data_IF_289967888072
#
_entry.id   IF_289967888072
#
_cell.length_a   1.000
_cell.length_b   1.000
_cell.length_c   1.000
_cell.angle_alpha   90.00
_cell.angle_beta   90.00
_cell.angle_gamma   90.00
#
_symmetry.space_group_name_H-M   'P 1'
#
loop_
_entity.id
_entity.type
_entity.pdbx_description
1 polymer ?
#
# COMPACT_ATOMS: atom_id res chain seq x y z
N UNK A 1 -5.83 0.82 -7.88
CA UNK A 1 -5.37 0.60 -6.66
C UNK A 1 -3.62 0.68 -7.01
N UNK A 2 -3.55 -0.71 -7.86
CA UNK A 2 -2.49 -1.12 -8.87
C UNK A 2 -1.54 0.26 -8.93
N UNK A 3 -1.81 0.87 -9.89
CA UNK A 3 -1.49 2.10 -10.97
C UNK A 3 -0.71 3.16 -10.14
N UNK A 4 -1.54 3.32 -8.61
CA UNK A 4 -1.46 4.30 -8.18
C UNK A 4 0.04 4.05 -7.15
N UNK A 5 -0.29 2.64 -6.82
CA UNK A 5 1.14 2.34 -6.11
C UNK A 5 2.66 2.40 -6.98
N UNK A 6 1.95 1.67 -8.24
CA UNK A 6 3.27 1.85 -9.60
C UNK A 6 4.15 3.43 -9.90
N UNK A 7 3.03 4.24 -10.13
CA UNK A 7 3.61 5.66 -9.81
C UNK A 7 4.61 6.34 -8.65
N UNK A 8 3.65 5.72 -7.35
CA UNK A 8 4.69 6.44 -6.16
C UNK A 8 5.90 5.21 -6.03
N UNK A 9 5.98 4.37 -6.22
CA UNK A 9 7.04 3.23 -6.61
C UNK A 9 8.06 3.93 -7.15
N UNK A 10 8.04 4.09 -9.03
CA UNK A 10 8.52 4.67 -9.75
C UNK A 10 9.16 6.15 -9.69
N UNK A 11 8.04 7.18 -8.89
CA UNK A 11 8.42 8.28 -8.48
C UNK A 11 10.00 8.23 -7.72
N UNK A 12 9.87 7.51 -6.40
CA UNK A 12 10.51 7.09 -5.85
C UNK A 12 11.78 6.86 -6.21
N UNK A 13 11.99 5.91 -7.19
CA UNK A 13 13.18 5.22 -7.52
C UNK A 13 14.06 6.35 -8.45
N UNK A 14 12.99 7.46 -9.14
CA UNK A 14 13.49 8.18 -10.02
C UNK A 14 14.09 9.32 -8.44
N UNK A 15 13.28 9.55 -7.74
CA UNK A 15 14.09 10.43 -7.01
C UNK A 15 15.17 10.13 -6.36
N UNK A 16 15.25 9.19 -5.87
CA UNK A 16 16.78 7.94 -5.30
C UNK A 16 17.33 8.33 -6.63
N UNK A 17 17.29 8.24 -7.59
CA UNK A 17 18.16 8.25 -8.52
C UNK A 17 19.06 9.70 -9.20
N UNK A 18 17.85 10.12 -9.17
CA UNK A 18 18.18 12.03 -9.64
C UNK A 18 18.95 12.87 -8.34
N UNK A 19 17.76 12.57 -7.61
CA UNK A 19 18.14 13.67 -6.45
C UNK A 19 18.47 13.23 -5.20
N UNK A 20 20.00 13.28 -5.52
CA UNK A 20 21.14 12.15 -4.09
C UNK A 20 20.92 12.93 -2.93
N UNK A 21 21.11 14.34 -3.33
CA UNK A 21 20.85 15.61 -2.19
C UNK A 21 19.51 15.20 -1.30
N UNK A 22 18.34 15.57 -2.14
CA UNK A 22 17.32 15.52 -1.30
C UNK A 22 16.74 14.35 -0.54
N UNK A 23 17.28 12.77 -1.20
CA UNK A 23 17.27 11.81 -0.32
C UNK A 23 18.20 11.69 0.91
N UNK A 24 18.90 12.29 0.68
CA UNK A 24 20.57 12.33 2.19
C UNK A 24 20.16 12.89 3.05
N UNK A 25 19.42 14.14 2.81
CA UNK A 25 18.78 14.90 3.91
C UNK A 25 18.71 14.17 5.17
N UNK A 26 19.31 14.07 6.26
CA UNK A 26 18.62 13.78 7.45
C UNK A 26 17.68 14.82 8.31
N UNK A 27 16.83 13.73 8.75
CA UNK A 27 15.43 14.39 9.56
C UNK A 27 15.55 14.07 10.46
N UNK A 28 16.35 13.19 11.49
CA UNK A 28 16.79 12.78 12.56
C UNK A 28 17.77 11.83 12.81
N UNK A 29 18.81 12.27 13.73
CA UNK A 29 19.46 11.44 14.14
C UNK A 29 20.22 10.78 12.65
N UNK A 30 20.31 9.24 12.51
CA UNK A 30 20.80 8.32 11.22
C UNK A 30 19.78 8.27 10.50
N UNK A 31 18.15 9.15 10.25
CA UNK A 31 17.40 8.75 9.38
C UNK A 31 17.04 9.91 8.51
N UNK A 32 17.51 9.56 7.71
CA UNK A 32 17.06 10.37 6.49
C UNK A 32 15.92 10.25 5.63
N UNK A 33 16.04 11.10 4.48
CA UNK A 33 14.74 10.97 3.24
C UNK A 33 14.68 9.82 2.81
N UNK A 34 15.44 9.07 2.20
CA UNK A 34 15.55 7.94 1.40
C UNK A 34 15.25 6.78 2.65
N UNK A 35 15.56 6.98 4.07
CA UNK A 35 14.71 5.86 4.77
C UNK A 35 13.24 6.02 4.98
N UNK A 36 12.95 6.95 5.23
CA UNK A 36 11.25 7.71 5.34
C UNK A 36 10.12 7.29 3.88
N UNK A 37 11.56 7.48 2.97
CA UNK A 37 10.64 7.15 1.24
C UNK A 37 10.51 5.15 1.26
N UNK A 38 11.36 5.10 1.88
CA UNK A 38 11.72 3.00 1.76
C UNK A 38 10.27 2.58 2.76
N UNK A 39 10.15 3.64 3.84
CA UNK A 39 9.48 2.54 4.83
C UNK A 39 7.96 3.20 4.08
N UNK A 40 7.46 4.28 3.73
CA UNK A 40 6.94 4.59 3.27
C UNK A 40 5.98 3.70 2.13
N UNK A 41 7.29 3.07 1.04
CA UNK A 41 6.51 2.25 0.32
C UNK A 41 5.69 0.90 1.00
N UNK A 42 6.03 0.51 1.99
CA UNK A 42 5.32 -0.91 2.78
C UNK A 42 4.31 -0.33 3.56
N UNK A 43 3.83 1.31 4.04
CA UNK A 43 2.72 1.75 4.83
C UNK A 43 1.81 1.51 3.42
N UNK A 44 2.00 2.04 2.45
CA UNK A 44 1.10 2.18 1.29
C UNK A 44 1.12 1.17 0.63
N UNK A 45 1.44 -0.09 0.58
CA UNK A 45 0.87 -1.10 0.48
C UNK A 45 0.33 -1.86 1.02
N UNK A 46 0.34 -2.00 2.23
CA UNK A 46 -0.61 -2.36 3.63
C UNK A 46 -1.86 -1.34 3.70
N UNK A 47 -1.45 -0.55 3.48
CA UNK A 47 -2.73 0.62 3.14
C UNK A 47 -3.65 0.02 2.15
N UNK A 48 -3.17 0.02 1.25
CA UNK A 48 -4.14 -0.41 -0.26
C UNK A 48 -4.56 -1.91 -0.18
N UNK A 49 -3.49 -2.66 0.53
CA UNK A 49 -4.67 -4.01 0.84
C UNK A 49 -5.53 -4.03 1.99
N UNK A 50 -5.24 -3.21 3.15
CA UNK A 50 -6.18 -2.75 4.21
C UNK A 50 -7.86 -2.39 4.01
N UNK A 51 -7.52 -1.43 2.74
CA UNK A 51 -8.47 -0.66 1.93
C UNK A 51 -9.43 -1.42 1.20
N UNK A 52 -8.82 -2.14 0.33
CA UNK A 52 -9.13 -3.30 -0.58
C UNK A 52 -9.52 -3.98 0.20
N UNK A 53 -9.60 -4.76 1.50
CA UNK A 53 -9.78 -5.81 2.33
C UNK A 53 -10.96 -5.13 2.71
N UNK A 54 -11.68 -3.77 3.39
CA UNK A 54 -12.77 -3.34 3.92
C UNK A 54 -13.62 -3.22 2.82
N UNK A 55 -13.02 -2.77 1.44
CA UNK A 55 -13.92 -2.56 0.29
C UNK A 55 -14.81 -4.09 -0.03
N UNK A 56 -13.65 -4.98 0.10
CA UNK A 56 -14.43 -6.34 -0.34
C UNK A 56 -15.22 -7.05 0.61
N UNK A 57 -15.00 -6.72 2.35
CA UNK A 57 -15.92 -7.01 2.66
C UNK A 57 -17.24 -6.67 2.80
N UNK A 58 -17.51 -5.33 2.14
CA UNK A 58 -18.34 -5.01 2.34
C UNK A 58 -19.58 -5.59 0.59
N UNK A 59 -18.64 -5.89 -0.38
CA UNK A 59 -18.90 -6.33 -1.27
C UNK A 59 -19.77 -7.95 -1.54
N UNK A 60 -18.20 -8.76 -0.71
CA UNK A 60 -18.30 -9.92 -0.22
C UNK A 60 -19.41 -10.25 0.21
N UNK A 61 -19.66 -10.10 1.39
CA UNK A 61 -20.88 -10.56 2.92
C UNK A 61 -21.80 -11.01 2.14
N UNK A 62 -22.80 -10.35 0.81
CA UNK A 62 -23.68 -10.32 0.50
C UNK A 62 -23.68 -11.64 0.29
N UNK A 63 -22.50 -11.82 -0.98
CA UNK A 63 -22.14 -13.10 -1.79
C UNK A 63 -22.12 -14.35 -0.85
N UNK A 64 -21.13 -14.46 0.24
CA UNK A 64 -20.94 -15.07 1.12
C UNK A 64 -21.95 -15.65 1.78
N UNK A 65 -22.86 -14.60 2.48
CA UNK A 65 -24.00 -14.80 2.77
C UNK A 65 -24.80 -15.77 1.69
N UNK A 66 -24.97 -15.97 0.90
CA UNK A 66 -25.99 -16.55 0.39
C UNK A 66 -25.20 -17.76 0.09
N UNK A 67 -23.28 -17.78 -0.57
CA UNK A 67 -22.90 -19.05 -0.63
C UNK A 67 -22.97 -19.92 0.75
N UNK A 68 -23.06 -19.00 1.55
CA UNK A 68 -23.32 -20.28 3.08
C UNK A 68 -24.55 -20.95 3.04
N UNK A 69 -25.67 -20.16 2.97
CA UNK A 69 -26.77 -20.35 3.11
C UNK A 69 -26.84 -21.39 1.69
N UNK A 70 -26.48 -21.80 0.90
CA UNK A 70 -26.65 -22.64 -0.13
C UNK A 70 -25.97 -24.21 0.61
N UNK A 71 -24.73 -23.89 0.90
CA UNK A 71 -24.30 -24.86 2.01
C UNK A 71 -24.37 -25.30 2.92
N UNK A 72 -25.46 -24.42 3.67
CA UNK A 72 -26.07 -25.22 4.89
C UNK A 72 -27.13 -25.72 4.92
N UNK A 73 -27.72 -25.44 3.35
CA UNK A 73 -29.50 -26.62 3.00
C UNK A 73 -28.85 -27.91 2.65
N UNK A 74 -27.99 -28.53 2.90
CA UNK A 74 -28.62 -30.26 2.99
C UNK A 74 -28.10 -30.74 4.29
#
# INVERSE_FOLDING_TARGET
MFLMFFVFFGATLVTFAYLPDLVGVKVYGSINVAYLLAVSQFAVSFLIAAVYALWARKVLDPLTAEARARLAGC
#
